data_IF_288946861389
#
_entry.id   IF_288946861389
#
_cell.length_a   1.000
_cell.length_b   1.000
_cell.length_c   1.000
_cell.angle_alpha   90.00
_cell.angle_beta   90.00
_cell.angle_gamma   90.00
#
_symmetry.space_group_name_H-M   'P 1'
#
loop_
_entity.id
_entity.type
_entity.pdbx_description
1 polymer ?
#
# COMPACT_ATOMS: atom_id res chain seq x y z
N UNK A 1 41.44 -34.81 15.93
CA UNK A 1 40.10 -34.54 16.97
C UNK A 1 38.79 -33.78 15.25
N UNK A 2 37.97 -34.71 14.92
CA UNK A 2 36.81 -34.51 13.64
C UNK A 2 35.91 -33.06 14.21
N UNK A 3 35.64 -32.62 13.14
CA UNK A 3 34.91 -31.67 13.23
C UNK A 3 33.94 -32.01 12.54
N UNK A 4 32.37 -32.33 13.35
CA UNK A 4 31.19 -32.62 13.12
C UNK A 4 30.70 -31.98 12.18
N UNK A 5 30.36 -32.24 11.22
CA UNK A 5 29.28 -31.85 10.01
C UNK A 5 28.04 -32.31 10.98
N UNK A 6 27.06 -31.44 11.02
CA UNK A 6 25.93 -31.55 11.10
C UNK A 6 24.96 -31.66 10.03
N UNK A 7 24.67 -32.76 9.23
CA UNK A 7 23.81 -33.50 8.21
C UNK A 7 22.23 -32.85 8.70
N UNK A 8 21.94 -31.95 7.49
CA UNK A 8 20.46 -31.80 7.31
C UNK A 8 19.77 -32.58 6.88
N UNK A 9 18.66 -33.30 7.52
CA UNK A 9 17.62 -34.25 7.11
C UNK A 9 16.98 -33.99 5.86
N UNK A 10 17.27 -34.53 5.10
CA UNK A 10 16.93 -34.14 3.80
C UNK A 10 14.71 -34.41 3.10
N UNK A 11 14.68 -35.11 4.35
CA UNK A 11 12.91 -35.18 4.50
C UNK A 11 12.11 -34.69 5.02
N UNK A 12 12.13 -33.11 5.46
CA UNK A 12 11.32 -32.50 5.43
C UNK A 12 11.22 -31.46 4.87
N UNK A 13 10.12 -31.81 4.30
CA UNK A 13 9.18 -30.82 3.26
C UNK A 13 9.33 -29.69 3.69
N UNK A 14 9.76 -28.25 2.87
CA UNK A 14 10.33 -27.12 3.36
C UNK A 14 8.67 -26.38 4.07
N UNK A 15 8.98 -26.50 5.27
CA UNK A 15 7.56 -26.09 6.11
C UNK A 15 7.66 -24.19 5.25
N UNK A 16 6.44 -24.34 4.87
CA UNK A 16 6.14 -22.47 4.27
C UNK A 16 6.66 -21.81 5.05
N UNK A 17 7.63 -20.97 4.66
CA UNK A 17 8.31 -20.31 5.54
C UNK A 17 7.52 -18.91 6.12
N UNK A 18 7.10 -19.27 7.70
CA UNK A 18 6.65 -18.39 8.49
C UNK A 18 6.98 -17.10 8.04
N UNK A 19 5.50 -15.91 7.65
CA UNK A 19 5.90 -14.54 7.53
C UNK A 19 5.29 -13.91 8.04
N UNK A 20 6.07 -13.29 9.55
CA UNK A 20 5.29 -12.13 10.32
C UNK A 20 4.49 -11.94 9.77
N UNK A 21 4.22 -11.20 8.87
CA UNK A 21 3.20 -9.93 8.50
C UNK A 21 2.16 -10.83 8.05
N UNK A 22 2.12 -11.98 6.77
CA UNK A 22 1.20 -12.84 6.51
C UNK A 22 0.62 -13.16 7.26
N UNK A 23 0.93 -14.24 8.54
CA UNK A 23 0.66 -15.24 9.37
C UNK A 23 0.50 -14.71 10.35
N UNK A 24 1.47 -14.02 11.20
CA UNK A 24 1.24 -13.62 12.50
C UNK A 24 0.52 -12.50 12.91
N UNK A 25 0.90 -11.34 12.07
CA UNK A 25 0.95 -9.83 13.03
C UNK A 25 -1.36 -9.77 12.39
N UNK A 26 -1.52 -10.31 11.52
CA UNK A 26 -3.45 -10.24 11.72
C UNK A 26 -3.72 -11.04 12.62
N UNK A 27 -2.96 -11.81 13.08
CA UNK A 27 -3.67 -13.03 14.31
C UNK A 27 -3.41 -11.43 15.74
N UNK A 28 -2.42 -11.06 15.56
CA UNK A 28 -2.12 -10.14 16.70
C UNK A 28 -3.00 -8.87 16.43
N UNK A 29 -2.70 -8.42 15.69
CA UNK A 29 -3.65 -6.90 15.58
C UNK A 29 -4.93 -7.24 15.72
N UNK A 30 -5.87 -8.46 15.11
CA UNK A 30 -7.13 -8.45 15.31
C UNK A 30 -7.48 -8.94 16.66
N UNK A 31 -6.95 -9.57 17.31
CA UNK A 31 -7.11 -10.37 18.41
C UNK A 31 -6.50 -9.64 20.05
N UNK A 32 -5.23 -9.51 19.92
CA UNK A 32 -4.19 -8.77 20.77
C UNK A 32 -4.09 -7.37 21.02
N UNK A 33 -3.75 -6.49 20.02
CA UNK A 33 -3.41 -5.11 19.94
C UNK A 33 -4.56 -3.84 20.62
N UNK A 34 -6.05 -4.61 20.31
CA UNK A 34 -6.60 -3.89 21.52
C UNK A 34 -6.67 -3.84 22.93
N UNK A 35 -6.14 -4.96 23.30
CA UNK A 35 -5.72 -4.48 24.63
C UNK A 35 -4.23 -4.59 25.46
N UNK A 36 -3.60 -4.67 24.28
CA UNK A 36 -1.88 -4.96 24.67
C UNK A 36 -1.54 -4.27 23.21
N UNK A 37 -1.46 -3.40 22.86
CA UNK A 37 -1.14 -2.79 21.85
C UNK A 37 -0.38 -1.30 21.88
N UNK A 38 -0.49 -0.39 20.87
CA UNK A 38 0.25 0.83 21.45
C UNK A 38 -0.18 1.54 22.32
N UNK A 39 -1.58 1.83 21.98
CA UNK A 39 -2.40 2.69 23.39
C UNK A 39 -2.44 2.60 24.47
N UNK A 40 -2.05 3.42 25.06
CA UNK A 40 -1.48 3.25 26.52
C UNK A 40 -2.68 3.47 27.43
N UNK A 41 -3.49 4.18 27.40
CA UNK A 41 -4.99 4.61 27.78
C UNK A 41 -5.77 2.85 28.11
N UNK A 42 -6.08 2.31 27.34
CA UNK A 42 -6.63 0.96 26.83
C UNK A 42 -5.75 -0.05 26.87
N UNK A 43 -4.20 -0.19 27.67
CA UNK A 43 -3.55 -1.27 27.75
C UNK A 43 -3.67 -2.23 28.67
N UNK A 44 -3.88 -3.22 28.73
CA UNK A 44 -4.17 -4.30 29.63
C UNK A 44 -2.90 -5.18 30.10
N UNK A 45 -2.91 -6.02 31.46
CA UNK A 45 -1.72 -7.06 31.60
C UNK A 45 -0.60 -6.50 31.87
N UNK A 46 0.81 -7.11 31.89
CA UNK A 46 1.92 -6.81 32.72
C UNK A 46 2.12 -6.57 33.82
N UNK A 47 3.12 -6.25 34.67
CA UNK A 47 3.49 -6.23 36.03
C UNK A 47 2.75 -4.72 36.55
N UNK A 48 2.46 -4.31 38.05
CA UNK A 48 1.97 -3.41 38.34
C UNK A 48 2.99 -2.54 38.17
N UNK A 49 2.66 -0.98 37.64
CA UNK A 49 2.93 0.37 37.29
C UNK A 49 4.05 0.20 35.64
N UNK A 50 3.91 -1.30 35.32
CA UNK A 50 4.92 -1.01 34.22
C UNK A 50 4.33 -0.61 32.78
N UNK A 51 2.94 0.34 32.90
CA UNK A 51 2.45 0.15 31.74
C UNK A 51 1.61 -0.55 30.98
N UNK A 52 1.21 -1.54 31.00
CA UNK A 52 0.63 -2.57 30.05
C UNK A 52 1.15 -3.45 29.58
N UNK A 53 0.98 -4.58 29.66
CA UNK A 53 1.74 -5.61 28.69
C UNK A 53 1.31 -5.53 27.26
N UNK A 54 2.89 -5.08 26.08
CA UNK A 54 2.86 -4.67 24.67
C UNK A 54 3.15 -6.08 24.39
N UNK A 55 2.21 -6.47 22.91
CA UNK A 55 2.97 -7.68 22.15
C UNK A 55 2.78 -6.87 20.52
N UNK A 56 2.86 -5.65 20.35
CA UNK A 56 3.13 -5.02 19.26
C UNK A 56 4.61 -4.60 18.54
N UNK A 57 5.68 -4.92 19.99
CA UNK A 57 7.06 -5.17 19.36
C UNK A 57 7.46 -6.12 20.70
N UNK A 58 8.90 -6.47 19.66
CA UNK A 58 9.27 -7.84 20.45
C UNK A 58 10.20 -7.13 21.36
N UNK A 59 10.14 -6.04 22.07
CA UNK A 59 10.95 -5.54 23.02
C UNK A 59 9.94 -5.42 24.46
N UNK A 60 8.78 -5.15 23.92
CA UNK A 60 7.26 -5.57 25.12
C UNK A 60 6.99 -6.39 25.21
N UNK A 61 6.59 -7.99 24.17
CA UNK A 61 6.55 -9.09 24.35
C UNK A 61 7.26 -10.10 24.72
N UNK A 62 8.52 -9.62 24.96
CA UNK A 62 9.28 -10.62 25.80
C UNK A 62 10.03 -9.59 27.04
N UNK A 63 9.72 -8.51 27.20
CA UNK A 63 9.72 -8.03 28.49
C UNK A 63 9.31 -9.02 30.01
N UNK A 64 9.88 -8.82 30.75
CA UNK A 64 9.65 -9.57 32.19
C UNK A 64 8.72 -9.15 33.44
N UNK A 65 7.87 -9.54 33.49
CA UNK A 65 6.58 -9.09 34.27
C UNK A 65 6.39 -10.28 35.15
N UNK A 66 6.59 -9.82 36.32
CA UNK A 66 7.16 -10.43 37.76
C UNK A 66 7.71 -11.86 37.55
N UNK A 67 8.57 -11.79 36.89
CA UNK A 67 8.56 -13.70 36.57
C UNK A 67 8.45 -14.25 34.89
N UNK A 68 7.66 -13.52 34.82
CA UNK A 68 6.71 -14.32 33.46
C UNK A 68 6.79 -13.05 32.38
N UNK A 69 6.77 -14.00 30.75
CA UNK A 69 7.52 -13.27 29.74
C UNK A 69 6.06 -13.59 29.17
N UNK A 70 5.53 -12.89 28.12
CA UNK A 70 4.50 -12.98 26.94
C UNK A 70 4.69 -14.30 26.15
N UNK A 71 6.20 -13.74 25.65
CA UNK A 71 7.16 -14.75 24.33
C UNK A 71 8.02 -14.36 24.48
N UNK A 72 8.38 -16.26 24.68
CA UNK A 72 9.95 -16.57 24.98
C UNK A 72 10.64 -16.89 23.56
N UNK A 73 11.59 -16.38 23.21
CA UNK A 73 11.95 -16.70 21.97
C UNK A 73 12.72 -17.95 21.67
N UNK A 74 12.05 -19.32 20.85
CA UNK A 74 12.52 -20.65 20.78
C UNK A 74 11.58 -21.27 22.37
N UNK A 75 10.76 -20.98 22.90
CA UNK A 75 10.28 -21.57 23.68
C UNK A 75 8.92 -21.30 24.01
N UNK A 76 8.30 -22.14 23.39
CA UNK A 76 6.88 -21.88 22.76
C UNK A 76 6.20 -22.39 24.41
N UNK A 77 6.28 -23.05 25.01
CA UNK A 77 6.17 -24.10 26.65
C UNK A 77 6.21 -23.34 27.74
N UNK A 78 6.80 -22.06 27.26
CA UNK A 78 7.53 -21.12 28.66
C UNK A 78 7.14 -19.54 28.08
N UNK A 79 6.09 -19.81 27.20
CA UNK A 79 5.52 -18.45 26.66
C UNK A 79 4.08 -18.29 27.18
N UNK A 80 4.18 -17.32 28.01
CA UNK A 80 2.46 -16.78 28.75
C UNK A 80 1.55 -17.04 27.42
N UNK A 81 2.03 -15.86 26.34
CA UNK A 81 0.78 -15.80 25.39
C UNK A 81 0.45 -17.21 24.98
N UNK A 82 1.37 -18.68 24.77
CA UNK A 82 0.28 -19.44 24.89
C UNK A 82 -0.22 -20.53 25.53
N UNK A 83 0.35 -20.32 26.77
CA UNK A 83 -0.42 -20.90 27.82
C UNK A 83 -2.50 -20.49 28.33
N UNK A 84 -2.28 -18.90 27.63
CA UNK A 84 -3.64 -18.08 27.45
C UNK A 84 -4.40 -18.29 26.31
N UNK A 85 -3.98 -18.51 25.29
CA UNK A 85 -4.74 -18.69 24.36
C UNK A 85 -5.10 -20.10 23.93
N UNK A 86 -4.36 -20.92 24.48
CA UNK A 86 -5.37 -22.14 24.71
C UNK A 86 -5.82 -22.60 26.08
N UNK A 87 -5.61 -21.53 27.35
CA UNK A 87 -6.68 -21.64 28.18
C UNK A 87 -8.14 -21.77 28.29
N UNK A 88 -8.91 -22.73 29.01
CA UNK A 88 -10.51 -22.54 29.18
C UNK A 88 -10.61 -21.88 30.35
N UNK A 89 -12.00 -21.01 29.85
CA UNK A 89 -12.23 -19.88 30.98
C UNK A 89 -11.60 -18.91 31.75
N UNK A 90 -11.62 -19.06 33.11
CA UNK A 90 -11.29 -17.26 33.64
C UNK A 90 -9.69 -17.17 32.85
N UNK A 91 -9.01 -16.73 32.18
CA UNK A 91 -7.71 -16.62 32.20
C UNK A 91 -7.67 -16.41 30.55
N UNK A 92 -8.51 -17.42 30.14
CA UNK A 92 -8.35 -17.01 28.16
C UNK A 92 -7.93 -16.01 28.12
N UNK A 93 -7.48 -15.98 26.86
CA UNK A 93 -6.97 -14.87 26.00
C UNK A 93 -7.77 -15.04 24.60
N UNK A 94 -8.18 -14.20 24.02
CA UNK A 94 -9.19 -12.79 24.23
C UNK A 94 -9.96 -13.33 25.06
N UNK A 95 -10.54 -12.90 26.26
CA UNK A 95 -11.24 -13.19 27.21
C UNK A 95 -12.58 -13.32 26.40
N UNK A 96 -13.73 -14.30 26.99
CA UNK A 96 -14.98 -13.96 26.09
C UNK A 96 -16.10 -13.47 25.97
N UNK A 97 -15.75 -12.13 26.95
CA UNK A 97 -16.16 -10.71 26.61
C UNK A 97 -16.06 -9.84 25.34
N UNK A 98 -14.56 -10.19 25.08
CA UNK A 98 -13.70 -9.17 24.46
C UNK A 98 -13.29 -9.53 23.22
N UNK A 99 -13.63 -11.05 22.73
CA UNK A 99 -13.44 -11.66 21.53
C UNK A 99 -13.71 -13.24 21.41
N UNK A 100 -13.65 -13.43 20.05
CA UNK A 100 -13.79 -15.09 19.98
C UNK A 100 -12.35 -15.93 20.30
N UNK A 101 -12.63 -17.15 20.50
CA UNK A 101 -11.33 -17.66 20.88
C UNK A 101 -10.24 -17.61 18.93
N UNK A 102 -8.97 -18.11 19.76
CA UNK A 102 -8.29 -18.70 18.70
C UNK A 102 -8.71 -19.86 17.89
N UNK A 103 -8.73 -20.00 16.82
CA UNK A 103 -8.46 -21.35 16.08
C UNK A 103 -7.24 -22.02 15.85
N UNK A 104 -7.64 -23.53 16.50
CA UNK A 104 -6.13 -24.24 16.18
C UNK A 104 -5.32 -24.17 15.07
N UNK A 105 -5.36 -23.50 13.93
CA UNK A 105 -4.51 -23.02 13.33
C UNK A 105 -3.61 -21.51 13.36
N UNK A 106 -4.27 -21.16 14.58
CA UNK A 106 -3.70 -19.65 14.48
C UNK A 106 -2.72 -19.78 15.56
N UNK A 107 -3.55 -20.72 16.82
CA UNK A 107 -2.52 -21.36 17.92
C UNK A 107 -1.47 -21.75 16.77
N UNK A 108 -0.91 -23.00 16.66
CA UNK A 108 -0.49 -23.40 15.61
C UNK A 108 1.11 -22.40 15.25
N UNK A 109 0.39 -21.26 14.29
CA UNK A 109 0.73 -20.56 14.02
C UNK A 109 1.88 -19.71 14.53
N UNK A 110 1.39 -19.24 16.31
CA UNK A 110 1.54 -18.41 17.06
C UNK A 110 2.98 -19.17 17.46
N UNK A 111 2.52 -20.26 17.85
CA UNK A 111 3.62 -21.54 18.51
C UNK A 111 4.81 -21.34 17.62
N UNK A 112 4.49 -21.95 16.24
CA UNK A 112 5.72 -22.13 15.70
C UNK A 112 6.34 -20.75 15.06
N UNK A 113 5.74 -19.68 15.20
CA UNK A 113 6.44 -18.76 15.26
C UNK A 113 7.12 -17.98 16.16
N UNK A 114 7.01 -18.54 17.68
CA UNK A 114 7.68 -18.87 18.63
C UNK A 114 8.67 -19.54 18.90
N UNK A 115 8.85 -20.56 18.13
CA UNK A 115 9.72 -21.96 17.93
C UNK A 115 10.85 -21.38 17.22
N UNK A 116 10.48 -20.52 16.05
CA UNK A 116 11.37 -19.37 15.18
C UNK A 116 12.05 -18.44 15.61
N UNK A 117 12.03 -18.04 17.05
CA UNK A 117 12.52 -17.12 18.13
C UNK A 117 11.62 -15.71 17.89
N UNK A 118 10.61 -15.91 17.31
CA UNK A 118 9.46 -14.63 17.89
C UNK A 118 9.65 -13.58 17.22
N UNK A 119 10.67 -13.33 15.72
CA UNK A 119 10.88 -12.11 15.16
C UNK A 119 9.87 -11.79 14.87
N UNK A 120 10.19 -10.52 15.07
CA UNK A 120 8.84 -8.96 14.29
C UNK A 120 9.29 -8.20 13.13
N UNK A 121 9.16 -8.64 12.09
CA UNK A 121 9.39 -7.86 10.93
C UNK A 121 8.66 -6.10 10.62
N UNK A 122 9.16 -5.59 10.58
CA UNK A 122 8.71 -4.46 9.75
C UNK A 122 7.13 -4.59 8.87
N UNK A 123 5.94 -3.33 8.97
CA UNK A 123 5.15 -3.66 7.87
C UNK A 123 5.23 -3.82 6.57
N UNK A 124 4.81 -4.81 5.95
CA UNK A 124 5.70 -4.98 4.75
C UNK A 124 5.14 -3.68 3.67
N UNK A 125 4.72 -2.55 3.77
CA UNK A 125 4.86 -1.25 3.30
C UNK A 125 5.41 -0.34 3.02
N UNK A 126 6.21 -0.71 4.11
CA UNK A 126 7.41 0.25 4.72
C UNK A 126 8.79 -0.62 4.26
N UNK A 127 8.53 -1.71 3.68
CA UNK A 127 9.94 -2.28 3.10
C UNK A 127 10.14 -2.41 2.22
N UNK A 128 11.23 -1.77 1.52
CA UNK A 128 11.58 -1.93 0.20
C UNK A 128 11.57 -2.86 -0.66
N UNK A 129 10.27 -2.84 -1.62
CA UNK A 129 10.61 -4.24 -2.36
C UNK A 129 11.66 -4.94 -3.35
N UNK A 130 12.29 -5.63 -3.20
CA UNK A 130 13.39 -6.30 -3.86
C UNK A 130 12.52 -6.96 -5.50
N UNK A 131 13.38 -6.67 -6.32
CA UNK A 131 13.05 -7.81 -7.74
C UNK A 131 12.44 -9.32 -7.34
N UNK A 132 11.84 -9.96 -7.55
CA UNK A 132 11.61 -11.67 -7.10
C UNK A 132 12.14 -11.82 -8.45
N UNK A 133 13.15 -13.15 -8.27
CA UNK A 133 13.30 -14.38 -9.39
C UNK A 133 11.88 -14.33 -10.25
N UNK A 134 11.91 -14.84 -11.43
CA UNK A 134 10.93 -14.63 -12.44
C UNK A 134 10.56 -16.02 -12.38
N UNK A 135 9.66 -16.40 -12.16
CA UNK A 135 9.01 -17.75 -12.49
C UNK A 135 9.52 -18.50 -13.87
N UNK A 136 9.57 -19.64 -13.59
CA UNK A 136 10.01 -20.93 -15.15
C UNK A 136 8.63 -20.66 -15.68
N UNK A 137 8.35 -20.91 -16.98
CA UNK A 137 6.91 -20.82 -17.97
C UNK A 137 6.74 -22.36 -17.35
N UNK A 138 5.22 -22.65 -17.15
CA UNK A 138 4.94 -23.59 -16.70
C UNK A 138 4.61 -24.61 -18.05
N UNK A 139 4.83 -26.06 -17.83
CA UNK A 139 4.33 -26.97 -19.42
C UNK A 139 3.69 -26.75 -20.02
N UNK A 140 3.75 -26.63 -21.20
CA UNK A 140 2.55 -26.33 -22.19
C UNK A 140 2.60 -24.73 -23.28
N UNK A 141 2.73 -23.89 -22.08
CA UNK A 141 2.58 -22.70 -22.00
C UNK A 141 3.43 -22.10 -23.20
N UNK A 142 2.78 -20.73 -23.83
CA UNK A 142 3.13 -20.26 -25.04
C UNK A 142 4.85 -19.34 -24.43
N UNK A 143 5.33 -18.83 -25.38
CA UNK A 143 6.62 -18.13 -25.21
C UNK A 143 5.70 -16.71 -24.52
N UNK A 144 5.83 -16.57 -23.43
CA UNK A 144 5.38 -15.21 -22.83
C UNK A 144 6.89 -13.78 -22.45
N UNK A 145 7.17 -13.60 -23.39
CA UNK A 145 8.41 -11.93 -23.19
C UNK A 145 8.39 -11.13 -22.31
N UNK A 146 7.14 -10.86 -21.52
CA UNK A 146 7.14 -10.19 -20.57
C UNK A 146 7.15 -10.89 -19.36
N UNK A 147 8.04 -10.45 -18.48
CA UNK A 147 7.89 -11.10 -16.92
C UNK A 147 6.74 -11.33 -16.49
N UNK A 148 5.69 -9.91 -16.58
CA UNK A 148 4.69 -10.19 -15.78
C UNK A 148 3.95 -11.35 -16.27
N UNK A 149 3.55 -11.81 -17.50
CA UNK A 149 2.84 -12.51 -17.87
C UNK A 149 3.38 -13.95 -17.01
N UNK A 150 4.86 -14.32 -17.23
CA UNK A 150 5.14 -14.79 -16.26
C UNK A 150 4.88 -15.70 -15.19
N UNK A 151 4.66 -14.38 -13.98
CA UNK A 151 4.26 -14.87 -12.73
C UNK A 151 2.44 -14.58 -12.60
N UNK A 152 1.75 -14.36 -13.84
CA UNK A 152 0.63 -14.52 -13.86
C UNK A 152 0.24 -15.86 -14.39
N UNK A 153 0.70 -16.49 -15.65
CA UNK A 153 0.54 -18.17 -16.02
C UNK A 153 1.13 -18.92 -14.81
N UNK A 154 1.97 -18.78 -14.02
CA UNK A 154 2.48 -19.35 -12.86
C UNK A 154 1.49 -19.64 -11.64
N UNK A 155 0.74 -18.88 -11.98
CA UNK A 155 -0.80 -18.37 -10.44
C UNK A 155 -1.68 -19.14 -10.95
N UNK A 156 -2.15 -18.96 -12.57
CA UNK A 156 -3.07 -19.67 -12.90
C UNK A 156 -2.60 -21.03 -13.15
N UNK A 157 -1.41 -21.63 -13.38
CA UNK A 157 -1.13 -23.14 -13.72
C UNK A 157 -1.50 -23.85 -12.20
N UNK A 158 -0.97 -22.89 -10.87
CA UNK A 158 -1.32 -23.75 -9.56
C UNK A 158 -2.85 -23.94 -9.07
N UNK A 159 -3.68 -23.19 -9.80
CA UNK A 159 -4.98 -22.96 -9.65
C UNK A 159 -5.90 -23.93 -10.26
N UNK A 160 -5.02 -24.05 -11.37
CA UNK A 160 -5.87 -25.17 -12.68
C UNK A 160 -6.48 -24.37 -13.83
N UNK A 161 -6.32 -23.07 -13.62
CA UNK A 161 -6.88 -22.11 -14.49
C UNK A 161 -6.13 -21.89 -15.89
N UNK A 162 -6.77 -21.59 -17.19
CA UNK A 162 -6.26 -21.57 -18.28
C UNK A 162 -6.81 -20.07 -18.37
N UNK A 163 -5.71 -19.26 -19.04
CA UNK A 163 -5.70 -17.64 -20.07
C UNK A 163 -7.07 -17.79 -21.03
N UNK A 164 -8.13 -16.40 -21.03
CA UNK A 164 -9.06 -16.46 -21.84
C UNK A 164 -9.03 -16.20 -23.22
N UNK A 165 -9.06 -16.73 -24.33
CA UNK A 165 -8.99 -16.16 -25.48
C UNK A 165 -9.01 -14.68 -25.80
N UNK A 166 -7.94 -13.96 -26.54
CA UNK A 166 -7.72 -13.09 -26.71
C UNK A 166 -9.20 -12.31 -27.20
N UNK A 167 -9.73 -11.26 -26.93
CA UNK A 167 -10.91 -9.87 -27.56
C UNK A 167 -10.78 -10.22 -28.99
N UNK A 168 -11.95 -9.81 -29.86
CA UNK A 168 -12.01 -9.66 -31.66
C UNK A 168 -11.49 -8.13 -31.49
N UNK A 169 -10.87 -7.89 -32.45
CA UNK A 169 -9.91 -6.38 -33.09
C UNK A 169 -10.82 -5.06 -32.84
N UNK A 170 -12.52 -5.29 -32.85
CA UNK A 170 -13.19 -4.43 -32.70
C UNK A 170 -13.17 -4.25 -31.04
N UNK A 171 -13.62 -5.29 -30.07
CA UNK A 171 -13.70 -5.07 -28.95
C UNK A 171 -12.24 -4.98 -28.25
N UNK A 172 -11.15 -5.30 -28.41
CA UNK A 172 -9.71 -4.82 -28.22
C UNK A 172 -9.60 -3.56 -28.44
N UNK A 173 -10.15 -2.84 -29.62
CA UNK A 173 -9.78 -1.15 -29.71
C UNK A 173 -10.66 -0.05 -29.22
N UNK A 174 -11.67 -0.94 -28.72
CA UNK A 174 -12.68 0.09 -27.53
C UNK A 174 -12.12 0.09 -26.63
N UNK A 175 -12.03 -0.98 -25.95
CA UNK A 175 -11.42 -1.39 -25.00
C UNK A 175 -9.68 -0.18 -24.83
N UNK A 176 -8.88 -0.52 -25.11
CA UNK A 176 -7.71 0.30 -25.42
C UNK A 176 -8.00 2.10 -25.71
N UNK A 177 -9.09 2.08 -26.27
CA UNK A 177 -9.20 3.98 -26.45
C UNK A 177 -9.89 4.62 -25.33
N UNK A 178 -10.73 3.42 -24.73
CA UNK A 178 -11.78 4.13 -23.28
C UNK A 178 -10.30 4.26 -22.22
N UNK A 179 -9.65 3.14 -21.91
CA UNK A 179 -8.40 2.97 -21.39
C UNK A 179 -7.49 3.94 -21.44
N UNK A 180 -7.02 4.01 -22.50
CA UNK A 180 -6.20 5.33 -23.03
C UNK A 180 -6.38 6.73 -22.87
N UNK A 181 -7.50 6.54 -23.17
CA UNK A 181 -8.21 8.11 -23.71
C UNK A 181 -9.21 8.42 -23.70
N UNK A 182 -10.16 7.98 -22.30
CA UNK A 182 -11.30 7.90 -22.33
C UNK A 182 -12.26 7.94 -23.33
N UNK A 183 -11.76 7.80 -24.53
CA UNK A 183 -12.71 8.27 -25.20
C UNK A 183 -12.84 6.92 -26.53
N UNK A 184 -14.38 6.60 -27.30
CA UNK A 184 -14.50 5.57 -27.85
C UNK A 184 -13.82 5.86 -29.16
N UNK A 185 -13.51 4.89 -29.90
CA UNK A 185 -12.31 5.17 -31.15
C UNK A 185 -13.23 5.96 -32.01
N UNK A 186 -12.41 6.33 -33.09
CA UNK A 186 -13.46 7.32 -34.36
C UNK A 186 -13.30 6.24 -35.25
N UNK A 187 -14.76 6.17 -35.88
CA UNK A 187 -14.57 5.64 -37.49
C UNK A 187 -13.47 5.59 -37.95
N UNK A 188 -12.55 6.44 -38.73
CA UNK A 188 -11.21 6.37 -38.98
C UNK A 188 -9.84 5.18 -38.40
N UNK A 189 -9.98 6.03 -37.34
CA UNK A 189 -9.14 4.54 -36.20
C UNK A 189 -9.53 3.20 -36.24
N UNK A 190 -11.25 3.29 -36.44
CA UNK A 190 -11.55 1.22 -36.36
C UNK A 190 -11.51 1.64 -37.69
N UNK A 191 -11.77 2.00 -38.84
CA UNK A 191 -10.89 1.35 -40.29
C UNK A 191 -9.49 1.14 -40.44
N UNK A 192 -9.00 2.24 -40.33
CA UNK A 192 -7.62 1.92 -40.14
C UNK A 192 -6.70 0.73 -39.57
N UNK A 193 -7.35 0.60 -37.83
CA UNK A 193 -6.42 -0.67 -37.40
C UNK A 193 -7.49 -1.93 -37.38
N UNK A 194 -8.68 -1.99 -37.93
CA UNK A 194 -9.00 -3.24 -38.99
C UNK A 194 -8.48 -3.71 -40.15
N UNK A 195 -7.81 -2.61 -41.20
CA UNK A 195 -7.00 -3.00 -42.32
C UNK A 195 -5.70 -3.46 -42.13
N UNK A 196 -5.36 -3.22 -41.07
CA UNK A 196 -3.99 -3.85 -40.64
C UNK A 196 -3.44 -4.47 -39.96
N UNK A 197 -2.80 -5.17 -41.14
CA UNK A 197 -2.39 -6.71 -41.02
C UNK A 197 -1.31 -6.89 -40.51
N UNK A 198 -0.40 -5.75 -39.88
CA UNK A 198 0.97 -6.28 -39.51
C UNK A 198 0.90 -6.90 -38.31
N UNK A 199 2.41 -7.84 -38.07
CA UNK A 199 1.99 -8.22 -36.60
C UNK A 199 1.90 -7.50 -35.24
N UNK A 200 2.21 -6.63 -35.47
CA UNK A 200 2.85 -5.24 -34.71
C UNK A 200 1.47 -3.88 -34.35
N UNK A 201 0.27 -4.62 -35.02
CA UNK A 201 -0.74 -3.33 -35.43
C UNK A 201 -1.42 -2.93 -34.29
N UNK A 202 -1.33 -3.99 -33.00
CA UNK A 202 -2.13 -3.18 -31.69
C UNK A 202 -1.17 -2.57 -30.82
N UNK A 203 0.32 -2.95 -30.79
CA UNK A 203 1.26 -2.42 -30.10
C UNK A 203 1.49 -1.05 -31.10
N UNK A 204 1.37 -0.49 -32.24
CA UNK A 204 1.48 0.60 -32.88
C UNK A 204 0.57 1.28 -32.59
N UNK A 205 -1.13 0.86 -32.45
CA UNK A 205 -2.23 1.62 -31.79
C UNK A 205 -1.81 2.21 -30.54
N UNK A 206 -1.31 1.23 -29.88
CA UNK A 206 -0.97 1.44 -27.96
C UNK A 206 -0.34 2.53 -28.07
N UNK A 207 0.64 2.98 -28.83
CA UNK A 207 2.02 3.86 -28.95
C UNK A 207 1.07 5.17 -29.52
N UNK A 208 0.39 5.03 -30.61
CA UNK A 208 -0.26 5.95 -31.39
C UNK A 208 -1.31 7.28 -30.02
N UNK A 209 -2.07 6.30 -29.36
CA UNK A 209 -2.84 6.79 -28.31
C UNK A 209 -2.26 6.69 -27.10
N UNK A 210 -0.88 6.56 -26.41
CA UNK A 210 0.05 7.39 -25.58
C UNK A 210 0.32 8.30 -26.32
N UNK A 211 0.77 8.75 -27.43
CA UNK A 211 1.38 10.01 -28.02
C UNK A 211 0.36 10.90 -28.02
N UNK A 212 -0.76 10.78 -27.66
CA UNK A 212 -2.37 12.00 -28.32
C UNK A 212 -2.71 12.65 -26.34
N UNK A 213 -2.72 13.92 -27.41
CA UNK A 213 -3.61 14.80 -26.23
C UNK A 213 -4.26 14.04 -25.07
N UNK A 214 -5.02 13.21 -26.06
CA UNK A 214 -6.76 13.20 -24.85
C UNK A 214 -6.10 11.82 -24.07
N UNK A 215 -4.82 11.17 -24.24
CA UNK A 215 -4.15 10.59 -22.99
C UNK A 215 -3.59 11.47 -21.60
N UNK A 216 -2.78 12.42 -22.20
CA UNK A 216 -2.47 12.73 -21.57
C UNK A 216 -3.94 14.07 -20.45
N UNK A 217 -4.69 13.91 -20.99
CA UNK A 217 -5.79 14.84 -20.65
C UNK A 217 -6.61 13.87 -19.71
N UNK A 218 -6.93 12.73 -20.13
CA UNK A 218 -7.35 11.09 -19.33
C UNK A 218 -6.77 11.30 -18.32
N UNK A 219 -5.44 10.60 -18.08
CA UNK A 219 -4.65 10.35 -16.99
C UNK A 219 -4.50 11.48 -15.92
N UNK A 220 -4.65 12.93 -16.65
CA UNK A 220 -4.27 13.89 -15.41
C UNK A 220 -5.68 14.29 -14.88
N UNK A 221 -6.75 13.50 -15.81
CA UNK A 221 -8.00 14.37 -14.77
C UNK A 221 -7.79 13.34 -13.13
N UNK A 222 -7.03 12.08 -13.34
CA UNK A 222 -7.36 11.01 -12.34
C UNK A 222 -6.54 11.29 -10.99
N UNK A 223 -5.05 12.29 -11.94
CA UNK A 223 -4.18 12.90 -10.86
C UNK A 223 -4.76 14.44 -10.02
N UNK A 224 -5.76 15.18 -10.58
CA UNK A 224 -6.10 16.23 -10.34
C UNK A 224 -6.86 15.82 -9.21
N UNK A 225 -8.08 15.02 -9.50
CA UNK A 225 -8.56 14.50 -8.33
C UNK A 225 -7.88 14.10 -6.82
N UNK A 226 -6.74 13.48 -6.93
CA UNK A 226 -6.03 13.10 -5.82
C UNK A 226 -5.38 14.36 -5.71
N UNK A 227 -5.01 15.18 -6.39
CA UNK A 227 -4.20 16.77 -5.84
C UNK A 227 -4.98 17.80 -5.27
N UNK A 228 -6.80 17.22 -5.26
CA UNK A 228 -8.13 18.35 -5.14
C UNK A 228 -8.14 19.31 -5.82
N UNK A 229 -7.66 19.64 -7.33
CA UNK A 229 -7.46 20.40 -8.10
C UNK A 229 -9.07 21.17 -8.21
N UNK A 230 -9.56 22.30 -7.85
CA UNK A 230 -10.76 22.73 -8.58
C UNK A 230 -10.71 24.36 -8.64
N UNK A 231 -11.73 24.58 -9.79
CA UNK A 231 -11.59 26.18 -10.22
C UNK A 231 -12.40 27.11 -8.88
N UNK A 232 -12.17 26.65 -7.78
CA UNK A 232 -13.27 27.24 -7.19
C UNK A 232 -12.02 26.95 -5.33
N UNK A 233 -12.08 28.22 -4.83
CA UNK A 233 -11.11 28.34 -3.53
C UNK A 233 -11.72 26.99 -2.30
N UNK A 234 -13.11 26.19 -2.73
CA UNK A 234 -13.44 25.77 -1.02
C UNK A 234 -14.24 26.90 -0.04
N UNK A 235 -14.74 26.47 1.05
CA UNK A 235 -15.64 26.52 1.95
C UNK A 235 -16.71 27.71 1.73
N UNK A 236 -17.48 28.63 2.69
CA UNK A 236 -18.83 29.12 2.61
C UNK A 236 -18.98 29.75 1.21
N UNK A 237 -18.25 30.83 0.97
CA UNK A 237 -18.23 31.49 -0.02
C UNK A 237 -17.66 30.76 -1.61
N UNK A 238 -16.88 30.03 -1.27
CA UNK A 238 -16.64 29.39 -2.52
C UNK A 238 -16.43 29.53 -4.15
N UNK A 239 -15.42 30.76 -3.48
CA UNK A 239 -15.39 32.46 -5.56
C UNK A 239 -14.59 31.32 -6.37
N UNK A 240 -14.79 31.69 -7.38
CA UNK A 240 -13.68 30.93 -8.33
C UNK A 240 -11.87 31.78 -8.06
N UNK A 241 -11.41 30.40 -8.85
CA UNK A 241 -9.82 30.67 -8.09
C UNK A 241 -8.70 30.79 -9.78
N UNK A 242 -7.76 31.60 -9.93
CA UNK A 242 -6.75 31.13 -11.10
C UNK A 242 -5.98 30.10 -10.50
N UNK A 243 -6.06 28.77 -10.97
CA UNK A 243 -4.96 27.65 -11.11
C UNK A 243 -4.16 27.09 -12.55
N UNK A 244 -5.33 27.38 -13.76
CA UNK A 244 -5.22 26.37 -14.47
C UNK A 244 -4.05 25.82 -14.93
N UNK A 245 -2.61 26.84 -14.81
CA UNK A 245 -1.53 26.81 -14.76
C UNK A 245 -1.05 24.95 -14.20
N UNK A 246 -1.45 25.10 -13.14
CA UNK A 246 -1.35 23.54 -12.12
C UNK A 246 -1.73 22.55 -13.11
N UNK A 247 -3.07 22.70 -13.41
CA UNK A 247 -3.78 21.43 -14.50
C UNK A 247 -2.84 21.38 -15.86
N UNK A 248 -2.45 22.35 -15.98
CA UNK A 248 -1.99 22.43 -17.66
C UNK A 248 -0.66 21.72 -17.24
N UNK A 249 -0.11 22.11 -16.44
CA UNK A 249 1.27 21.19 -15.68
C UNK A 249 1.16 19.39 -15.96
N UNK A 250 -0.09 19.44 -15.15
CA UNK A 250 -0.39 17.48 -14.88
C UNK A 250 -0.18 17.45 -16.61
N UNK A 251 -0.95 17.99 -17.01
CA UNK A 251 -1.24 17.73 -18.64
C UNK A 251 -0.16 16.85 -19.19
N UNK A 252 0.65 17.97 -19.35
CA UNK A 252 1.86 18.14 -20.16
C UNK A 252 3.10 17.38 -19.14
N UNK A 253 2.92 16.80 -17.77
CA UNK A 253 3.88 15.86 -17.39
C UNK A 253 3.70 14.13 -17.79
N UNK A 254 1.85 13.71 -17.67
CA UNK A 254 1.42 13.18 -18.12
C UNK A 254 2.37 12.56 -19.99
N UNK A 255 1.99 13.53 -21.43
CA UNK A 255 2.29 13.78 -22.36
C UNK A 255 4.01 13.56 -22.63
N UNK A 256 5.00 13.94 -21.61
CA UNK A 256 5.94 13.93 -21.79
C UNK A 256 6.43 12.83 -21.28
N UNK A 257 5.61 12.13 -20.68
CA UNK A 257 6.13 10.51 -19.86
C UNK A 257 6.80 11.06 -18.75
N UNK A 258 6.74 11.54 -18.38
CA UNK A 258 7.92 12.49 -16.68
C UNK A 258 7.93 11.33 -15.65
N UNK A 259 9.55 10.83 -15.53
CA UNK A 259 9.35 9.76 -14.89
C UNK A 259 8.65 10.39 -13.25
N UNK A 260 8.31 9.54 -12.84
CA UNK A 260 7.61 9.33 -11.65
C UNK A 260 7.98 9.95 -10.19
N UNK A 261 9.53 9.71 -10.07
CA UNK A 261 11.04 10.26 -9.30
C UNK A 261 10.62 12.05 -9.33
N UNK A 262 10.56 12.18 -10.88
CA UNK A 262 10.72 13.74 -10.86
C UNK A 262 9.25 14.44 -11.14
N UNK A 263 8.40 13.79 -11.11
CA UNK A 263 6.80 14.38 -11.07
C UNK A 263 6.71 14.41 -9.34
N UNK A 264 7.40 13.65 -8.50
CA UNK A 264 7.23 13.38 -7.38
C UNK A 264 8.09 14.57 -6.49
N UNK A 265 9.25 15.05 -6.99
CA UNK A 265 9.88 15.96 -6.57
C UNK A 265 9.29 17.54 -7.01
N UNK A 266 8.90 17.55 -8.04
CA UNK A 266 8.76 18.76 -8.70
C UNK A 266 7.21 19.36 -8.02
N UNK A 267 6.57 18.77 -7.52
CA UNK A 267 4.78 18.86 -6.68
C UNK A 267 4.98 18.86 -5.39
N UNK A 268 6.20 18.27 -5.10
CA UNK A 268 6.78 18.23 -3.60
C UNK A 268 7.42 19.59 -2.99
N UNK A 269 8.18 19.85 -3.95
CA UNK A 269 9.26 20.57 -3.33
C UNK A 269 10.02 21.27 -4.46
N UNK A 270 9.70 21.29 -5.72
CA UNK A 270 10.04 22.00 -6.96
C UNK A 270 9.90 23.65 -6.96
N UNK A 271 9.79 24.22 -6.19
CA UNK A 271 10.24 25.59 -6.16
C UNK A 271 12.06 25.65 -4.58
N UNK A 272 11.70 25.10 -4.28
CA UNK A 272 13.22 24.68 -3.28
C UNK A 272 14.58 24.07 -4.15
N UNK A 273 13.89 23.70 -5.22
CA UNK A 273 15.21 23.34 -6.11
C UNK A 273 16.22 24.31 -6.52
N UNK A 274 17.45 24.30 -6.82
CA UNK A 274 18.57 24.86 -7.13
C UNK A 274 18.23 25.18 -8.53
N UNK A 275 18.28 26.43 -9.42
CA UNK A 275 17.37 27.39 -10.20
C UNK A 275 15.97 26.43 -11.04
N UNK A 276 15.29 26.66 -9.75
CA UNK A 276 13.95 26.26 -9.93
C UNK A 276 13.35 27.11 -10.87
N UNK A 277 13.08 26.87 -12.08
CA UNK A 277 12.18 27.68 -13.42
C UNK A 277 10.69 27.54 -12.95
N UNK A 278 9.74 28.03 -13.88
CA UNK A 278 8.38 28.31 -13.82
C UNK A 278 7.91 27.19 -13.81
N UNK A 279 8.34 26.51 -14.56
CA UNK A 279 7.53 24.89 -14.59
C UNK A 279 7.85 23.99 -13.48
N UNK A 280 8.68 24.43 -12.34
CA UNK A 280 8.53 23.86 -10.90
C UNK A 280 8.16 24.31 -10.15
N UNK A 281 7.71 25.87 -10.29
CA UNK A 281 7.32 26.39 -9.07
C UNK A 281 5.59 26.20 -9.77
N UNK A 282 5.34 25.92 -10.47
CA UNK A 282 3.93 25.62 -11.29
C UNK A 282 3.59 24.16 -10.66
N UNK A 283 4.41 23.26 -10.49
CA UNK A 283 4.34 21.86 -10.03
C UNK A 283 4.18 21.86 -8.40
N UNK A 284 4.88 22.88 -8.21
CA UNK A 284 4.64 23.06 -6.49
C UNK A 284 2.92 23.36 -6.04
N UNK A 285 2.25 23.93 -6.71
CA UNK A 285 0.92 24.37 -6.75
C UNK A 285 0.81 23.59 -6.49
N UNK A 286 0.65 21.89 -6.34
CA UNK A 286 0.13 21.06 -5.30
C UNK A 286 -0.30 21.22 -3.95
N UNK A 287 0.92 21.98 -3.37
CA UNK A 287 0.22 22.54 -2.44
C UNK A 287 -0.63 23.51 -2.26
N UNK A 288 -0.93 24.13 -3.10
CA UNK A 288 -1.46 24.97 -3.22
C UNK A 288 -3.44 25.12 -3.33
N UNK A 289 -3.50 23.77 -3.96
CA UNK A 289 -4.66 23.22 -4.04
C UNK A 289 -5.46 22.85 -2.62
N UNK A 290 -5.16 23.01 -1.60
CA UNK A 290 -5.90 23.21 0.09
C UNK A 290 -6.56 24.26 -0.15
N UNK A 291 -7.99 23.96 0.53
CA UNK A 291 -8.81 24.91 0.14
C UNK A 291 -8.03 26.86 0.89
N UNK A 292 -8.84 27.80 0.60
CA UNK A 292 -8.16 29.03 0.69
C UNK A 292 -9.62 29.89 1.75
N UNK A 293 -9.84 29.73 3.00
CA UNK A 293 -10.90 30.94 3.86
C UNK A 293 -10.28 32.46 3.28
N UNK A 294 -11.15 32.89 2.83
CA UNK A 294 -11.20 34.92 2.29
C UNK A 294 -12.79 34.96 3.25
N UNK A 295 -13.07 34.40 4.06
CA UNK A 295 -14.34 35.04 4.58
C UNK A 295 -13.78 36.45 5.94
N UNK A 296 -14.87 37.15 6.24
CA UNK A 296 -14.88 37.96 7.09
C UNK A 296 -14.67 37.32 8.55
N UNK A 297 -13.82 37.40 9.45
CA UNK A 297 -13.88 37.15 10.63
C UNK A 297 -13.12 35.79 10.78
N UNK A 298 -12.38 35.05 9.88
CA UNK A 298 -11.67 34.23 9.92
C UNK A 298 -9.75 34.43 11.21
N UNK A 299 -10.08 33.27 11.82
CA UNK A 299 -8.74 33.98 12.72
C UNK A 299 -7.64 33.24 11.43
N UNK A 300 -6.41 34.07 11.88
CA UNK A 300 -5.49 33.62 10.51
C UNK A 300 -4.81 32.40 10.77
N UNK A 301 -4.69 32.42 12.31
CA UNK A 301 -3.71 31.49 12.97
C UNK A 301 -4.26 30.03 12.60
N UNK A 302 -5.21 30.33 12.82
CA UNK A 302 -6.39 28.98 13.09
C UNK A 302 -6.85 28.97 11.71
N UNK A 303 -7.08 29.25 10.43
CA UNK A 303 -6.86 28.63 8.95
C UNK A 303 -5.32 28.60 8.80
N UNK A 304 -4.13 29.23 9.09
CA UNK A 304 -3.11 28.53 8.87
C UNK A 304 -3.07 27.11 9.13
N UNK A 305 -3.33 26.40 10.23
CA UNK A 305 -3.40 25.29 11.08
C UNK A 305 -3.78 24.14 10.25
N UNK A 306 -5.19 25.06 9.89
CA UNK A 306 -6.60 24.11 9.21
C UNK A 306 -5.69 23.69 7.58
N UNK A 307 -4.73 24.82 6.82
CA UNK A 307 -4.42 24.36 5.79
C UNK A 307 -3.46 23.57 5.88
N UNK A 308 -2.34 23.56 6.63
CA UNK A 308 -1.32 22.81 6.87
C UNK A 308 -1.67 21.81 7.09
N UNK A 309 -2.85 21.33 8.25
CA UNK A 309 -3.27 19.51 8.02
C UNK A 309 -3.71 19.68 7.04
N UNK A 310 -4.47 19.55 6.03
CA UNK A 310 -5.05 19.44 4.60
C UNK A 310 -4.09 19.23 3.91
N UNK A 311 -2.76 19.72 3.61
CA UNK A 311 -1.69 19.81 3.25
C UNK A 311 -0.59 18.42 3.23
N UNK A 312 -0.92 18.43 4.33
CA UNK A 312 -0.43 16.96 5.03
C UNK A 312 -0.85 15.65 5.28
N UNK A 313 -2.17 15.66 5.16
CA UNK A 313 -2.92 14.78 5.00
C UNK A 313 -3.25 14.53 3.55
N UNK A 314 -3.19 15.47 2.49
CA UNK A 314 -3.32 15.37 0.79
C UNK A 314 -1.81 14.23 0.66
N UNK A 315 -0.57 15.18 1.18
CA UNK A 315 0.19 14.61 0.75
C UNK A 315 0.51 13.30 1.21
N UNK A 316 0.24 12.56 2.38
CA UNK A 316 0.65 11.24 3.42
C UNK A 316 -0.44 10.55 2.30
N UNK A 317 -1.95 10.83 2.23
CA UNK A 317 -3.24 9.94 1.09
C UNK A 317 -2.63 9.69 -0.12
N UNK A 318 -1.68 10.67 -0.68
CA UNK A 318 -1.79 10.41 -2.25
C UNK A 318 -0.43 9.68 -2.74
N UNK A 319 0.68 9.88 -1.90
CA UNK A 319 2.04 9.37 -2.03
C UNK A 319 2.22 8.51 -1.28
N UNK A 320 2.01 8.05 -0.01
CA UNK A 320 1.82 6.80 1.06
C UNK A 320 0.78 6.18 0.91
N UNK A 321 -0.45 6.34 0.32
CA UNK A 321 -1.35 5.62 0.21
C UNK A 321 -1.90 5.80 1.68
N UNK A 322 -2.10 6.24 2.46
CA UNK A 322 -2.11 6.23 3.93
C UNK A 322 -2.75 7.83 4.45
N UNK A 323 -3.44 6.88 5.13
CA UNK A 323 -4.38 8.25 6.39
C UNK A 323 -4.07 8.41 7.01
N UNK A 324 -3.45 9.86 7.12
CA UNK A 324 -3.03 10.71 8.72
C UNK A 324 -4.06 11.81 9.53
N UNK A 325 -5.23 11.67 8.78
CA UNK A 325 -6.33 12.81 9.12
C UNK A 325 -6.52 12.51 10.93
N UNK A 326 -6.36 10.99 11.63
CA UNK A 326 -7.01 11.05 12.83
C UNK A 326 -5.59 11.27 13.33
N UNK A 327 -4.41 11.97 13.20
CA UNK A 327 -3.02 12.37 13.71
C UNK A 327 -3.37 14.11 14.57
N UNK A 328 -4.48 14.69 13.57
CA UNK A 328 -5.20 16.14 13.91
C UNK A 328 -5.21 15.87 15.81
N UNK A 329 -5.59 14.73 16.00
CA UNK A 329 -6.73 14.55 17.49
C UNK A 329 -5.88 13.51 18.45
N UNK A 330 -5.05 12.56 17.87
CA UNK A 330 -5.09 11.46 18.23
C UNK A 330 -3.49 10.97 18.24
N UNK A 331 -2.93 10.69 19.42
CA UNK A 331 -1.62 10.27 18.96
C UNK A 331 -1.17 8.51 18.49
N UNK A 332 -2.77 8.03 17.98
CA UNK A 332 -2.45 6.67 17.82
C UNK A 332 -4.01 6.30 17.13
N UNK A 333 -3.49 5.29 16.20
CA UNK A 333 -5.15 4.79 15.47
C UNK A 333 -5.88 3.68 16.17
N UNK A 334 -5.40 3.85 17.55
CA UNK A 334 -6.30 2.97 18.75
C UNK A 334 -7.48 4.04 18.75
#
# INVERSE_FOLDING_TARGET
>A
MGVASAQSDPTAAPRPSLVFDRDIRPILAGKCFPCHGPDAGHRRGGAKGSGGLRLDSFAGATRDHDGRRAVVPGEPQHSELIRRVIARGKGRMPPAAHGKALTDREVALLRAWIECGAEYAAHWAFVPPVRPAVPPLPPGSAALPNPIDRFVAARLHREGLSPASRADRRTLLRRVCLDLTGLPPTRAQVARFLADARPNAFEALVDSLLDSPAYGEHMARHWLDLARYADSAGYAEDHLRTIWAYRDWVIRAFERNLPFDRFTVEQLAGDLLPDAGQEQQIATAFHRNTMTNSEGGTDDEEFRCAAVVDRVSTTMTVWMGMTMACAQCHDHKY
#
